data_IF_840038054901
#
_entry.id   IF_840038054901
#
_cell.length_a   1.000
_cell.length_b   1.000
_cell.length_c   1.000
_cell.angle_alpha   90.00
_cell.angle_beta   90.00
_cell.angle_gamma   90.00
#
_symmetry.space_group_name_H-M   'P 1'
#
loop_
_entity.id
_entity.type
_entity.pdbx_description
1 polymer ?
#
# COMPACT_ATOMS: atom_id res chain seq x y z
N UNK A 1 34.03 79.31 -10.22
CA UNK A 1 33.29 78.54 -8.99
C UNK A 1 32.41 77.62 -8.83
N UNK A 2 33.08 76.86 -9.74
CA UNK A 2 32.15 75.67 -9.92
C UNK A 2 32.95 74.17 -9.43
N UNK A 3 34.16 74.33 -9.84
CA UNK A 3 35.35 73.24 -9.91
C UNK A 3 35.07 72.92 -8.12
N UNK A 4 35.49 73.69 -7.53
CA UNK A 4 35.11 73.51 -5.75
C UNK A 4 33.92 72.40 -5.07
N UNK A 5 33.03 72.71 -5.90
CA UNK A 5 31.46 72.29 -5.60
C UNK A 5 31.81 71.11 -6.00
N UNK A 6 32.21 70.55 -7.37
CA UNK A 6 32.54 69.24 -7.76
C UNK A 6 33.54 68.23 -6.92
N UNK A 7 34.12 68.66 -6.37
CA UNK A 7 35.54 67.99 -6.09
C UNK A 7 34.34 67.58 -4.40
N UNK A 8 34.05 68.58 -3.90
CA UNK A 8 33.15 68.26 -2.58
C UNK A 8 31.95 66.95 -2.89
N UNK A 9 31.24 67.33 -3.84
CA UNK A 9 30.31 65.98 -4.32
C UNK A 9 31.17 65.14 -4.31
N UNK A 10 32.39 64.53 -5.18
CA UNK A 10 32.95 63.21 -5.50
C UNK A 10 33.57 62.55 -3.83
N UNK A 11 34.03 63.72 -3.40
CA UNK A 11 34.53 63.49 -1.67
C UNK A 11 33.41 62.95 -0.70
N UNK A 12 32.10 63.32 -1.05
CA UNK A 12 30.99 63.24 -0.38
C UNK A 12 30.53 61.27 -0.65
N UNK A 13 30.24 61.16 -2.02
CA UNK A 13 30.31 60.29 -2.46
C UNK A 13 31.29 59.21 -1.94
N UNK A 14 32.27 59.05 -2.11
CA UNK A 14 33.43 58.44 -1.51
C UNK A 14 33.35 58.16 0.10
N UNK A 15 33.01 58.92 0.33
CA UNK A 15 32.77 58.79 2.02
C UNK A 15 31.41 58.03 1.89
N UNK A 16 30.26 58.11 1.36
CA UNK A 16 29.47 57.15 1.52
C UNK A 16 29.55 55.86 0.65
N UNK A 17 30.74 55.74 -0.13
CA UNK A 17 30.91 54.21 -0.27
C UNK A 17 31.46 53.94 0.66
N UNK A 18 32.52 54.14 0.89
CA UNK A 18 33.33 53.82 2.14
C UNK A 18 32.59 53.03 3.61
N UNK A 19 31.85 53.87 3.68
CA UNK A 19 30.78 53.45 4.66
C UNK A 19 29.92 52.34 4.24
N UNK A 20 29.51 52.13 3.04
CA UNK A 20 28.59 50.79 2.35
C UNK A 20 29.73 49.33 2.17
N UNK A 21 30.99 49.54 1.67
CA UNK A 21 31.66 48.85 2.21
C UNK A 21 32.23 48.33 3.74
N UNK A 22 32.60 49.17 4.23
CA UNK A 22 32.87 49.07 5.30
C UNK A 22 31.61 48.28 6.73
N UNK A 23 30.28 48.70 5.96
CA UNK A 23 29.12 48.29 6.52
C UNK A 23 28.93 46.65 6.23
N UNK A 24 28.99 46.35 5.21
CA UNK A 24 28.78 44.99 4.28
C UNK A 24 29.89 44.37 5.32
N UNK A 25 31.23 44.55 5.18
CA UNK A 25 32.49 44.28 5.78
C UNK A 25 32.34 43.62 7.47
N UNK A 26 31.47 44.61 7.86
CA UNK A 26 31.15 44.47 9.67
C UNK A 26 30.27 43.66 9.64
N UNK A 27 28.67 43.54 8.59
CA UNK A 27 27.36 42.37 8.40
C UNK A 27 28.10 41.06 8.16
N UNK A 28 29.41 41.13 7.51
CA UNK A 28 29.90 39.80 6.94
C UNK A 28 30.59 39.07 8.48
N UNK A 29 31.38 39.90 9.41
CA UNK A 29 31.72 39.30 10.19
C UNK A 29 31.41 39.12 11.66
N UNK A 30 30.40 39.84 10.94
CA UNK A 30 29.15 39.10 12.34
C UNK A 30 28.50 38.40 11.87
N UNK A 31 27.73 37.92 11.19
CA UNK A 31 27.16 37.09 10.52
C UNK A 31 28.17 35.51 10.71
N UNK A 32 29.67 35.35 9.97
CA UNK A 32 30.73 34.79 10.73
C UNK A 32 30.82 34.15 11.65
N UNK A 33 30.89 35.32 12.93
CA UNK A 33 31.05 35.21 14.43
C UNK A 33 29.90 34.49 14.99
N UNK A 34 28.41 35.17 14.70
CA UNK A 34 27.34 34.23 14.91
C UNK A 34 27.04 32.63 14.13
N UNK A 35 27.75 32.70 12.88
CA UNK A 35 27.57 31.32 12.10
C UNK A 35 28.88 30.33 12.79
N UNK A 36 29.68 30.70 13.85
CA UNK A 36 30.54 29.95 14.33
C UNK A 36 30.31 29.63 15.85
N UNK A 37 29.13 30.35 16.19
CA UNK A 37 28.41 30.25 17.53
C UNK A 37 27.27 29.35 17.76
N UNK A 38 26.66 29.09 16.34
CA UNK A 38 24.85 28.66 16.40
C UNK A 38 24.72 27.62 15.34
N UNK A 39 26.31 27.01 14.64
CA UNK A 39 25.74 24.98 14.54
C UNK A 39 26.79 24.54 15.58
N UNK A 40 25.69 24.17 16.50
CA UNK A 40 25.75 22.92 17.00
C UNK A 40 25.82 22.04 16.35
N UNK A 41 27.21 21.19 16.25
CA UNK A 41 27.96 20.50 15.55
C UNK A 41 26.74 19.31 16.69
N UNK A 42 26.55 19.06 17.59
CA UNK A 42 25.64 18.30 18.56
C UNK A 42 24.18 18.17 17.80
N UNK A 43 23.80 19.22 17.63
CA UNK A 43 21.81 18.74 16.87
C UNK A 43 22.12 18.75 15.48
N UNK A 44 23.38 19.27 14.87
CA UNK A 44 23.65 18.65 13.92
C UNK A 44 24.19 17.01 13.55
N UNK A 45 24.66 16.70 14.51
CA UNK A 45 24.94 15.21 15.04
C UNK A 45 23.63 14.39 15.36
N UNK A 46 22.86 14.90 16.21
CA UNK A 46 21.70 14.17 16.24
C UNK A 46 20.79 14.05 15.25
N UNK A 47 20.74 14.58 14.85
CA UNK A 47 19.73 15.13 13.71
C UNK A 47 20.51 14.13 12.69
N UNK A 48 21.32 14.18 11.98
CA UNK A 48 22.47 12.49 11.47
C UNK A 48 22.20 11.38 12.05
N UNK A 49 22.43 11.09 13.77
CA UNK A 49 22.20 9.77 14.05
C UNK A 49 20.50 9.45 13.94
N UNK A 50 19.85 10.81 14.26
CA UNK A 50 18.54 9.80 13.99
C UNK A 50 18.33 9.43 12.37
N UNK A 51 18.34 10.26 11.70
CA UNK A 51 18.21 9.98 10.11
C UNK A 51 18.83 8.57 10.05
N UNK A 52 19.90 8.18 10.07
CA UNK A 52 20.58 7.31 10.41
C UNK A 52 19.87 5.80 11.08
N UNK A 53 19.24 5.83 12.45
CA UNK A 53 18.54 5.65 12.88
C UNK A 53 17.56 5.04 12.10
N UNK A 54 16.67 6.09 11.44
CA UNK A 54 15.47 6.25 10.72
C UNK A 54 15.79 4.76 9.32
N UNK A 55 16.54 5.07 8.23
CA UNK A 55 17.30 4.18 7.39
C UNK A 55 18.07 3.02 7.96
N UNK A 56 17.94 3.03 9.03
CA UNK A 56 18.06 1.05 9.25
C UNK A 56 16.85 0.32 9.79
N UNK A 57 15.69 1.09 10.18
CA UNK A 57 14.77 0.85 10.36
C UNK A 57 13.54 0.90 9.06
N UNK A 58 14.18 1.44 7.72
CA UNK A 58 13.47 1.73 6.47
C UNK A 58 14.19 0.70 5.93
N UNK A 59 14.74 0.44 6.31
CA UNK A 59 15.81 -0.98 5.65
C UNK A 59 15.38 -2.26 5.98
N UNK A 60 15.34 -2.70 7.58
CA UNK A 60 14.78 -3.80 8.30
C UNK A 60 13.34 -3.92 7.66
N UNK A 61 12.65 -2.78 7.32
CA UNK A 61 10.89 -3.17 7.12
C UNK A 61 10.77 -3.12 5.90
N UNK A 62 11.72 -2.69 4.76
CA UNK A 62 11.63 -3.19 3.62
C UNK A 62 12.22 -4.59 3.57
N UNK A 63 13.11 -4.90 3.91
CA UNK A 63 13.82 -6.30 3.69
C UNK A 63 12.57 -7.36 4.50
N UNK A 64 11.99 -7.20 5.47
CA UNK A 64 10.47 -8.12 6.13
C UNK A 64 9.73 -8.28 5.05
N UNK A 65 9.30 -7.05 4.36
CA UNK A 65 8.18 -6.66 3.31
C UNK A 65 8.67 -7.58 2.14
N UNK A 66 9.77 -8.00 1.66
CA UNK A 66 10.60 -8.66 0.80
C UNK A 66 10.36 -9.47 1.29
N UNK A 67 10.80 -10.40 2.42
CA UNK A 67 10.17 -11.65 3.01
C UNK A 67 9.15 -12.21 2.78
N UNK A 68 8.04 -11.04 3.09
CA UNK A 68 6.54 -11.38 2.96
C UNK A 68 6.31 -11.59 1.61
N UNK A 69 6.95 -10.97 0.66
CA UNK A 69 6.21 -10.91 -0.47
C UNK A 69 6.76 -11.92 -1.02
N UNK A 70 8.03 -12.40 -0.69
CA UNK A 70 8.68 -13.66 -1.54
C UNK A 70 8.38 -15.27 -0.97
N UNK A 71 7.27 -14.87 0.12
CA UNK A 71 7.21 -15.81 0.63
C UNK A 71 5.74 -16.39 0.54
N UNK A 72 5.15 -15.00 0.22
CA UNK A 72 3.44 -15.27 -0.62
C UNK A 72 3.94 -15.89 -2.23
N UNK A 73 4.46 -15.53 -2.81
CA UNK A 73 4.86 -15.76 -3.82
C UNK A 73 4.82 -17.41 -3.78
N UNK A 74 5.88 -17.54 -3.31
CA UNK A 74 6.21 -19.44 -3.06
C UNK A 74 4.79 -20.19 -2.43
N UNK A 75 4.05 -19.49 -1.89
CA UNK A 75 2.95 -19.91 -1.11
C UNK A 75 2.03 -20.28 -2.40
N UNK A 76 1.65 -19.31 -3.53
CA UNK A 76 0.44 -19.18 -4.76
C UNK A 76 1.77 -19.79 -5.91
N UNK A 77 3.23 -20.42 -6.32
CA UNK A 77 3.04 -21.01 -6.71
C UNK A 77 3.44 -22.59 -6.33
N UNK A 78 3.03 -22.75 -5.15
CA UNK A 78 2.64 -24.17 -4.26
C UNK A 78 1.32 -24.80 -4.32
N UNK A 79 0.14 -23.46 -4.11
CA UNK A 79 -0.99 -23.74 -4.93
C UNK A 79 -1.19 -24.26 -6.21
N UNK A 80 -0.46 -22.91 -7.13
CA UNK A 80 -0.83 -23.32 -8.39
C UNK A 80 -0.40 -24.36 -9.19
N UNK A 81 0.83 -25.21 -8.52
CA UNK A 81 1.55 -26.31 -8.70
C UNK A 81 0.80 -27.62 -7.93
N UNK A 82 -0.02 -27.09 -7.11
CA UNK A 82 -1.52 -28.10 -6.51
C UNK A 82 -2.42 -28.22 -7.37
N UNK A 83 -2.85 -27.21 -7.48
CA UNK A 83 -3.98 -26.83 -9.05
C UNK A 83 -3.75 -27.54 -9.96
N UNK A 84 -2.67 -27.30 -10.90
CA UNK A 84 -2.05 -28.22 -11.48
C UNK A 84 -2.28 -29.65 -12.13
N UNK A 85 -1.49 -29.90 -10.70
CA UNK A 85 -1.80 -31.68 -10.31
C UNK A 85 -3.12 -32.06 -10.58
N UNK A 86 -3.78 -31.23 -9.54
CA UNK A 86 -5.46 -31.50 -9.60
C UNK A 86 -6.15 -32.08 -10.88
N UNK A 87 -5.68 -30.40 -11.79
CA UNK A 87 -6.20 -30.60 -13.36
C UNK A 87 -6.07 -31.68 -14.14
N UNK A 88 -4.38 -31.99 -13.68
CA UNK A 88 -3.84 -33.33 -14.84
C UNK A 88 -4.20 -34.87 -14.09
N UNK A 89 -4.42 -34.58 -13.02
CA UNK A 89 -5.81 -35.85 -12.26
C UNK A 89 -6.58 -35.69 -12.84
N UNK A 90 -7.36 -35.07 -12.88
CA UNK A 90 -8.70 -34.52 -13.30
C UNK A 90 -8.76 -35.32 -15.15
N UNK A 91 -7.74 -34.60 -16.30
CA UNK A 91 -7.26 -34.65 -17.59
C UNK A 91 -7.41 -36.30 -17.52
N UNK A 92 -6.20 -36.90 -16.58
CA UNK A 92 -6.35 -38.52 -16.46
C UNK A 92 -7.48 -39.73 -16.51
N UNK A 93 -7.92 -38.85 -15.20
CA UNK A 93 -9.07 -39.29 -14.99
C UNK A 93 -10.27 -39.21 -16.35
N UNK A 94 -10.27 -38.23 -16.46
CA UNK A 94 -11.34 -37.88 -18.55
C UNK A 94 -10.45 -38.60 -19.73
N UNK A 95 -9.51 -39.13 -19.58
CA UNK A 95 -9.15 -39.72 -20.80
C UNK A 95 -10.41 -40.47 -21.97
N UNK A 96 -10.17 -40.09 -22.89
CA UNK A 96 -11.58 -40.63 -23.87
C UNK A 96 -11.64 -42.13 -24.02
N UNK A 97 -12.42 -42.59 -22.97
CA UNK A 97 -12.91 -43.82 -23.54
C UNK A 97 -13.94 -44.14 -24.72
N UNK A 98 -13.26 -44.74 -25.60
CA UNK A 98 -14.06 -45.09 -26.89
C UNK A 98 -15.56 -44.82 -25.94
N UNK A 99 -16.52 -43.93 -27.07
CA UNK A 99 -18.36 -44.08 -26.58
C UNK A 99 -18.72 -44.37 -27.21
N UNK A 100 -19.08 -45.42 -26.48
CA UNK A 100 -20.31 -46.86 -26.52
C UNK A 100 -21.01 -46.63 -25.36
N UNK A 101 -22.21 -46.03 -25.85
CA UNK A 101 -23.37 -45.94 -25.12
C UNK A 101 -24.01 -44.50 -24.88
N UNK A 102 -25.02 -44.03 -25.24
CA UNK A 102 -25.68 -42.59 -25.08
C UNK A 102 -25.66 -42.11 -23.47
N UNK A 103 -25.41 -41.00 -23.76
CA UNK A 103 -25.68 -39.74 -22.37
C UNK A 103 -26.39 -40.44 -21.27
N UNK A 104 -26.07 -39.93 -20.01
CA UNK A 104 -27.03 -39.46 -19.51
C UNK A 104 -26.95 -38.31 -18.51
N UNK A 105 -27.74 -37.14 -19.47
CA UNK A 105 -27.68 -35.62 -18.79
C UNK A 105 -27.51 -35.60 -17.41
N UNK A 106 -26.44 -35.86 -17.24
CA UNK A 106 -25.98 -34.99 -15.80
C UNK A 106 -24.89 -34.06 -15.58
N UNK A 107 -24.63 -33.14 -16.39
CA UNK A 107 -23.57 -32.18 -15.96
C UNK A 107 -24.46 -31.25 -15.29
N UNK A 108 -23.66 -31.41 -14.13
CA UNK A 108 -24.19 -30.11 -12.82
C UNK A 108 -23.42 -29.26 -13.16
N UNK A 109 -23.59 -28.13 -14.17
CA UNK A 109 -23.61 -26.55 -13.75
C UNK A 109 -23.32 -25.80 -12.82
N UNK A 110 -22.24 -25.14 -12.93
CA UNK A 110 -21.97 -23.93 -11.79
C UNK A 110 -23.26 -24.27 -11.77
N UNK A 111 -23.69 -24.02 -9.94
CA UNK A 111 -25.17 -23.74 -9.23
C UNK A 111 -25.17 -21.86 -9.94
N UNK A 112 -26.09 -21.73 -10.61
CA UNK A 112 -26.77 -20.47 -10.29
C UNK A 112 -27.39 -19.76 -9.51
N UNK A 113 -26.92 -18.48 -9.10
CA UNK A 113 -27.15 -17.86 -8.08
C UNK A 113 -28.12 -18.23 -7.22
N UNK A 114 -29.49 -18.41 -8.13
CA UNK A 114 -30.88 -18.77 -7.44
C UNK A 114 -30.68 -20.20 -7.11
N UNK A 115 -30.31 -21.01 -7.24
CA UNK A 115 -30.23 -22.01 -6.41
C UNK A 115 -29.28 -22.37 -5.11
N UNK A 116 -28.59 -21.16 -4.97
CA UNK A 116 -27.94 -21.44 -3.45
C UNK A 116 -28.91 -20.63 -2.91
N UNK A 117 -29.54 -19.29 -2.85
CA UNK A 117 -30.75 -18.61 -2.54
C UNK A 117 -32.16 -19.31 -1.99
N UNK A 118 -32.14 -20.40 -3.03
CA UNK A 118 -33.62 -21.35 -3.25
C UNK A 118 -33.19 -22.30 -1.67
N UNK A 119 -31.61 -22.74 -1.93
CA UNK A 119 -31.17 -23.73 -0.71
C UNK A 119 -31.10 -22.93 0.64
N UNK A 120 -30.48 -21.57 0.35
CA UNK A 120 -30.42 -20.95 2.02
C UNK A 120 -31.87 -21.03 2.54
N UNK A 121 -33.35 -20.57 1.57
CA UNK A 121 -34.10 -20.76 2.13
C UNK A 121 -34.67 -22.09 2.89
N UNK A 122 -34.61 -22.73 2.08
CA UNK A 122 -34.96 -24.27 2.22
C UNK A 122 -34.55 -24.41 3.72
N UNK A 123 -33.04 -24.73 4.34
CA UNK A 123 -32.88 -24.57 5.01
C UNK A 123 -33.00 -23.96 6.08
N UNK A 124 -33.53 -22.51 6.20
CA UNK A 124 -33.97 -21.61 6.94
C UNK A 124 -35.37 -22.01 7.50
N UNK A 125 -35.90 -22.53 6.54
CA UNK A 125 -37.44 -22.81 6.76
C UNK A 125 -36.79 -24.29 7.72
N UNK A 126 -36.59 -25.22 7.20
CA UNK A 126 -36.28 -25.85 7.74
C UNK A 126 -35.45 -26.05 9.91
N UNK A 127 -35.61 -24.82 10.03
CA UNK A 127 -35.02 -24.37 11.34
C UNK A 127 -33.96 -24.26 11.87
N UNK A 128 -32.79 -24.44 11.10
CA UNK A 128 -31.30 -24.33 11.15
C UNK A 128 -30.87 -23.29 11.36
N UNK A 129 -29.86 -22.68 12.58
CA UNK A 129 -29.35 -21.62 12.60
C UNK A 129 -28.28 -21.02 11.53
N UNK A 130 -28.17 -20.14 11.93
CA UNK A 130 -27.57 -19.09 10.37
C UNK A 130 -25.72 -19.68 10.31
N UNK A 131 -25.44 -20.31 11.44
CA UNK A 131 -24.10 -20.41 11.70
C UNK A 131 -24.14 -22.00 11.15
N UNK A 132 -25.00 -22.66 11.33
CA UNK A 132 -25.31 -24.07 10.96
C UNK A 132 -25.56 -24.37 9.32
N UNK A 133 -25.86 -23.06 8.70
CA UNK A 133 -26.26 -22.82 7.46
C UNK A 133 -24.97 -22.79 6.31
N UNK A 134 -24.26 -21.75 7.22
CA UNK A 134 -22.72 -21.34 6.73
C UNK A 134 -21.55 -21.96 7.01
N UNK A 135 -21.81 -22.90 8.05
CA UNK A 135 -20.97 -24.26 8.09
C UNK A 135 -21.06 -25.43 6.84
N UNK A 136 -22.45 -25.28 6.01
CA UNK A 136 -22.71 -26.87 5.57
C UNK A 136 -22.53 -26.59 4.32
N UNK A 137 -23.01 -25.00 4.17
CA UNK A 137 -22.37 -24.17 2.48
C UNK A 137 -21.27 -23.50 2.73
N UNK A 138 -20.70 -24.19 3.45
CA UNK A 138 -19.10 -22.87 3.52
C UNK A 138 -19.12 -21.70 2.73
N UNK A 139 -20.25 -21.10 3.17
CA UNK A 139 -19.83 -19.09 3.31
C UNK A 139 -20.06 -18.64 4.77
N UNK A 140 -19.63 -17.95 4.67
CA UNK A 140 -19.26 -16.54 5.22
C UNK A 140 -20.78 -16.29 6.58
N UNK A 141 -20.87 -15.87 7.90
CA UNK A 141 -21.51 -15.76 7.87
C UNK A 141 -22.50 -14.47 7.66
N UNK A 142 -21.69 -13.25 6.78
CA UNK A 142 -22.36 -12.55 6.19
C UNK A 142 -23.05 -12.35 4.91
N UNK A 143 -22.85 -13.69 4.57
CA UNK A 143 -22.97 -13.63 2.93
C UNK A 143 -24.12 -14.76 2.74
N UNK A 144 -24.27 -15.56 4.19
CA UNK A 144 -25.53 -16.00 4.54
C UNK A 144 -26.94 -15.30 4.58
N UNK A 145 -26.13 -14.40 5.50
CA UNK A 145 -27.75 -13.30 6.07
C UNK A 145 -27.79 -12.23 4.93
N UNK A 146 -27.22 -12.20 4.20
CA UNK A 146 -27.25 -11.05 2.98
C UNK A 146 -28.34 -11.76 1.92
N UNK A 147 -27.82 -13.14 1.47
CA UNK A 147 -28.31 -14.33 1.19
C UNK A 147 -29.50 -14.52 1.20
N UNK A 148 -30.42 -14.66 2.92
CA UNK A 148 -31.81 -14.68 2.99
C UNK A 148 -32.60 -13.25 2.84
N UNK A 149 -31.71 -12.10 3.50
CA UNK A 149 -32.11 -11.15 2.91
C UNK A 149 -32.51 -10.66 1.34
N UNK A 150 -31.97 -11.09 0.41
CA UNK A 150 -32.15 -10.75 -0.67
C UNK A 150 -33.11 -12.32 -1.26
N UNK A 151 -32.95 -13.46 -0.64
CA UNK A 151 -34.33 -14.23 -0.97
C UNK A 151 -35.67 -13.95 -0.59
N UNK A 152 -35.65 -13.16 0.96
CA UNK A 152 -37.11 -12.90 0.95
C UNK A 152 -37.66 -11.47 0.78
N UNK A 153 -36.26 -10.47 -0.37
CA UNK A 153 -36.80 -9.43 -1.08
C UNK A 153 -37.19 -9.66 -2.76
N UNK A 154 -37.20 -10.56 -3.20
CA UNK A 154 -37.17 -10.88 -4.16
C UNK A 154 -39.00 -12.41 -4.46
N UNK A 155 -39.17 -12.41 -2.81
CA UNK A 155 -40.60 -13.50 -2.77
C UNK A 155 -41.46 -11.41 -2.67
N UNK A 156 -41.47 -10.95 -2.67
CA UNK A 156 -42.27 -9.48 -2.48
C UNK A 156 -42.36 -8.44 -3.76
#
# INVERSE_FOLDING_TARGET
MTITNIEYWIFAQLGVEAVLVGTIVYFLLKIKKLGKTSLNSEALQNLLAETQQLKDQLLGNLNREKDLIHNSIKQLDLRLNAARELLQSLEKRTAPRPISNPLPDNAKTAPSAGSILDRLEFLHQQGYSVEEIARQLQMSKGEVLVGLDLSRAKAK
#
